data_IF_262394200338
#
_entry.id   IF_262394200338
#
_cell.length_a   1.000
_cell.length_b   1.000
_cell.length_c   1.000
_cell.angle_alpha   90.00
_cell.angle_beta   90.00
_cell.angle_gamma   90.00
#
_symmetry.space_group_name_H-M   'P 1'
#
loop_
_entity.id
_entity.type
_entity.pdbx_description
1 polymer ?
#
# COMPACT_ATOMS: atom_id res chain seq x y z
N UNK A 1 -3.35 14.46 2.06
CA UNK A 1 -3.38 14.77 4.02
C UNK A 1 -3.25 13.26 4.51
N UNK A 2 -4.19 12.33 4.57
CA UNK A 2 -4.53 11.48 4.98
C UNK A 2 -3.22 10.61 5.46
N UNK A 3 -1.85 10.61 4.96
CA UNK A 3 -0.70 9.69 5.20
C UNK A 3 -0.08 9.90 6.37
N UNK A 4 -0.19 11.65 6.56
CA UNK A 4 0.70 12.19 7.47
C UNK A 4 0.42 11.90 9.16
N UNK A 5 -1.03 11.81 9.10
CA UNK A 5 -1.52 11.63 10.36
C UNK A 5 -1.33 10.20 10.67
N UNK A 6 -0.96 8.92 10.45
CA UNK A 6 -0.27 7.97 10.34
C UNK A 6 0.66 7.68 10.73
N UNK A 7 1.50 7.96 9.46
CA UNK A 7 3.16 8.13 9.97
C UNK A 7 3.61 9.06 10.94
N UNK A 8 3.18 10.06 11.77
CA UNK A 8 3.60 10.42 13.17
C UNK A 8 3.47 9.73 14.03
N UNK A 9 2.91 8.64 13.85
CA UNK A 9 2.79 7.69 15.33
C UNK A 9 3.59 6.42 15.22
N UNK A 10 3.81 5.72 13.56
CA UNK A 10 4.41 4.44 14.41
C UNK A 10 5.25 4.23 12.78
N UNK A 11 6.70 3.21 13.51
CA UNK A 11 7.63 2.41 12.42
C UNK A 11 6.86 1.80 11.66
N UNK A 12 6.13 1.52 12.19
CA UNK A 12 4.77 0.33 10.90
C UNK A 12 3.67 1.12 10.19
N UNK A 13 3.63 1.77 10.10
CA UNK A 13 2.70 3.45 9.33
C UNK A 13 3.10 3.13 7.62
N UNK A 14 4.15 2.81 7.22
CA UNK A 14 4.30 2.72 6.02
C UNK A 14 3.61 1.23 5.26
N UNK A 15 3.82 0.01 6.23
CA UNK A 15 3.63 -0.84 5.97
C UNK A 15 2.07 -0.89 5.62
N UNK A 16 1.40 -0.37 7.06
CA UNK A 16 0.05 -0.86 7.24
C UNK A 16 -0.95 0.10 5.89
N UNK A 17 0.01 2.02 5.23
CA UNK A 17 -0.60 2.88 4.32
C UNK A 17 -0.19 1.73 2.95
N UNK A 18 0.53 0.99 2.82
CA UNK A 18 0.73 0.44 1.52
C UNK A 18 -0.56 -1.01 1.52
N UNK A 19 -0.47 -1.42 2.35
CA UNK A 19 -1.76 -2.85 2.64
C UNK A 19 -3.00 -2.26 2.52
N UNK A 20 -3.56 -1.42 2.73
CA UNK A 20 -4.29 -0.97 2.50
C UNK A 20 -4.72 -0.09 1.69
N UNK A 21 -4.09 0.76 1.00
CA UNK A 21 -3.96 1.12 -0.29
C UNK A 21 -4.50 -0.13 -1.64
N UNK A 22 -3.26 -0.90 -0.92
CA UNK A 22 -3.64 -2.33 -2.20
C UNK A 22 -4.78 -3.25 -2.06
N UNK A 23 -5.66 -3.19 -1.18
CA UNK A 23 -6.99 -3.47 -0.09
C UNK A 23 -7.60 -2.73 -1.42
N UNK A 24 -7.75 -1.64 -1.20
CA UNK A 24 -9.17 -0.91 -2.03
C UNK A 24 -8.90 -0.49 -3.31
N UNK A 25 -7.27 -0.92 -3.51
CA UNK A 25 -7.22 -0.74 -5.07
C UNK A 25 -8.42 -2.12 -6.03
N UNK A 26 -7.86 -3.09 -4.60
CA UNK A 26 -8.14 -4.45 -5.68
C UNK A 26 -9.94 -4.55 -5.62
N UNK A 27 -10.51 -3.57 -4.64
CA UNK A 27 -12.09 -3.66 -4.22
C UNK A 27 -12.42 -2.68 -5.14
N UNK A 28 -11.51 -1.47 -5.80
CA UNK A 28 -11.76 -0.90 -6.65
C UNK A 28 -12.01 -1.69 -7.94
N UNK A 29 -10.65 -2.75 -7.96
CA UNK A 29 -10.98 -3.30 -9.70
C UNK A 29 -11.62 -4.77 -9.64
N UNK A 30 -12.36 -5.00 -8.44
CA UNK A 30 -13.21 -5.89 -8.77
C UNK A 30 -15.01 -5.52 -9.41
N UNK A 31 -14.98 -3.94 -9.64
CA UNK A 31 -16.03 -3.50 -9.70
C UNK A 31 -16.18 -3.14 -11.04
N UNK A 32 -15.32 -3.24 -11.89
CA UNK A 32 -15.18 -3.14 -13.34
C UNK A 32 -15.57 -1.54 -13.39
N UNK A 33 -14.72 -0.83 -12.81
CA UNK A 33 -14.73 1.14 -12.34
C UNK A 33 -14.52 1.72 -13.89
N UNK A 34 -15.18 2.58 -13.78
CA UNK A 34 -15.04 3.59 -15.05
C UNK A 34 -14.07 4.68 -14.55
N UNK A 35 -13.52 4.89 -15.71
CA UNK A 35 -11.97 5.65 -15.73
C UNK A 35 -12.17 6.98 -15.08
N UNK A 36 -13.44 7.84 -14.69
CA UNK A 36 -12.89 9.13 -13.51
C UNK A 36 -12.82 8.10 -12.05
N UNK A 37 -13.85 7.41 -12.08
CA UNK A 37 -13.59 7.07 -10.30
C UNK A 37 -12.03 5.99 -10.49
N UNK A 38 -11.60 5.35 -11.65
CA UNK A 38 -10.09 5.08 -11.70
C UNK A 38 -9.08 6.58 -10.89
N UNK A 39 -9.22 7.16 -12.16
CA UNK A 39 -9.02 8.60 -11.72
C UNK A 39 -8.65 9.33 -10.48
N UNK A 40 -9.78 9.10 -9.73
CA UNK A 40 -10.22 9.85 -8.61
C UNK A 40 -9.87 8.98 -7.34
N UNK A 41 -10.61 7.18 -6.92
CA UNK A 41 -10.01 6.74 -6.25
C UNK A 41 -8.96 6.08 -6.43
N UNK A 42 -8.15 5.32 -7.15
CA UNK A 42 -6.85 4.38 -7.51
C UNK A 42 -5.72 5.46 -7.87
N UNK A 43 -5.71 6.76 -9.22
CA UNK A 43 -4.81 7.52 -8.81
C UNK A 43 -4.44 8.52 -7.70
N UNK A 44 -5.29 8.87 -7.83
CA UNK A 44 -5.30 9.99 -6.66
C UNK A 44 -5.76 9.69 -4.97
N UNK A 45 -6.52 8.67 -4.69
CA UNK A 45 -6.54 8.35 -3.09
C UNK A 45 -5.32 6.86 -2.48
N UNK A 46 -5.69 6.47 -3.48
CA UNK A 46 -4.96 4.75 -3.63
C UNK A 46 -3.50 5.52 -3.54
N UNK A 47 -3.08 6.54 -4.64
CA UNK A 47 -1.63 7.11 -4.76
C UNK A 47 -1.22 7.88 -3.99
N UNK A 48 -1.88 8.52 -3.16
CA UNK A 48 -1.64 9.17 -1.87
C UNK A 48 -1.27 8.81 -0.48
N UNK A 49 -2.00 7.11 -0.45
CA UNK A 49 -1.98 6.93 0.65
C UNK A 49 -1.05 5.77 0.79
N UNK A 50 -1.12 5.14 -0.72
CA UNK A 50 0.81 4.06 -0.60
C UNK A 50 2.15 5.12 -0.71
N UNK A 51 2.85 4.67 -0.74
CA UNK A 51 4.53 5.00 -0.65
C UNK A 51 5.09 4.04 -1.22
N UNK A 52 6.26 4.46 -2.08
CA UNK A 52 7.45 3.63 -2.48
C UNK A 52 8.43 4.05 -1.61
N UNK A 53 8.75 5.70 -1.76
CA UNK A 53 10.03 6.29 -1.68
C UNK A 53 10.30 5.91 0.06
N UNK A 54 9.14 6.14 0.84
CA UNK A 54 9.77 5.84 2.44
C UNK A 54 9.68 4.31 2.27
N UNK A 55 8.94 3.22 1.69
CA UNK A 55 9.41 1.99 1.81
C UNK A 55 10.81 1.68 1.31
N UNK A 56 11.47 2.15 0.64
CA UNK A 56 12.57 2.32 0.08
C UNK A 56 13.51 2.69 0.87
N UNK A 57 13.29 3.47 1.64
CA UNK A 57 14.42 4.24 2.92
C UNK A 57 14.15 3.08 4.05
N UNK A 58 12.98 2.79 4.14
CA UNK A 58 12.92 1.74 5.46
C UNK A 58 13.71 0.49 4.84
N UNK A 59 13.30 -0.11 3.74
CA UNK A 59 13.83 -1.56 3.32
C UNK A 59 15.43 -0.91 2.70
N UNK A 60 16.12 0.07 3.37
CA UNK A 60 17.77 0.57 2.88
C UNK A 60 18.36 0.11 4.19
N UNK A 61 17.38 0.56 5.32
CA UNK A 61 18.37 0.43 6.67
C UNK A 61 18.44 -1.23 7.39
N UNK A 62 19.38 -1.25 8.18
CA UNK A 62 19.75 -2.51 8.78
C UNK A 62 20.34 -3.65 8.21
N UNK A 63 20.40 -4.64 8.51
CA UNK A 63 21.05 -6.07 8.14
C UNK A 63 20.35 -6.38 7.04
N UNK A 64 21.12 -7.07 6.24
CA UNK A 64 21.30 -7.53 5.12
C UNK A 64 19.55 -8.77 4.86
N UNK A 65 19.37 -9.42 6.03
CA UNK A 65 18.09 -9.68 6.37
C UNK A 65 17.18 -9.19 6.81
N UNK A 66 17.13 -8.54 7.85
CA UNK A 66 15.97 -7.48 7.85
C UNK A 66 15.48 -6.90 6.47
N UNK A 67 16.81 -6.06 5.67
CA UNK A 67 16.00 -5.38 4.36
C UNK A 67 15.53 -6.42 3.46
N UNK A 68 16.05 -7.97 3.64
CA UNK A 68 15.34 -8.96 2.27
C UNK A 68 13.51 -9.04 3.05
N UNK A 69 13.82 -9.20 4.58
CA UNK A 69 12.10 -9.52 5.08
C UNK A 69 11.54 -7.71 5.06
N UNK A 70 12.07 -6.86 5.04
CA UNK A 70 11.05 -5.82 4.84
C UNK A 70 10.39 -5.84 3.47
N UNK A 71 11.16 -5.75 2.02
CA UNK A 71 11.39 -6.08 0.97
C UNK A 71 10.20 -7.31 0.43
N UNK A 72 10.30 -8.39 0.84
CA UNK A 72 9.66 -9.49 0.84
C UNK A 72 8.22 -9.34 1.24
N UNK A 73 8.35 -9.21 2.42
CA UNK A 73 7.09 -8.77 3.63
C UNK A 73 6.05 -8.32 2.99
N UNK A 74 6.59 -6.58 2.69
CA UNK A 74 5.63 -5.35 2.72
C UNK A 74 5.53 -6.04 1.02
N UNK A 75 6.20 -6.39 0.22
CA UNK A 75 5.85 -6.89 -1.30
C UNK A 75 4.36 -8.27 -1.50
N UNK A 76 4.94 -8.99 -0.74
CA UNK A 76 3.74 -10.25 -0.37
C UNK A 76 2.63 -9.69 0.17
N UNK A 77 2.56 -9.14 1.09
CA UNK A 77 1.72 -8.48 2.02
C UNK A 77 0.73 -7.74 0.87
N UNK A 78 1.25 -6.52 0.28
CA UNK A 78 0.86 -5.78 -0.79
C UNK A 78 -0.34 -6.79 -1.69
N UNK A 79 0.74 -7.74 -2.36
CA UNK A 79 -0.19 -8.78 -2.97
C UNK A 79 -1.30 -9.75 -2.75
N UNK A 80 -0.90 -9.74 -1.44
CA UNK A 80 -1.95 -10.85 -0.87
C UNK A 80 -3.28 -9.25 -0.61
N UNK A 81 -3.16 -8.32 0.28
CA UNK A 81 -4.19 -7.38 0.10
C UNK A 81 -5.32 -6.98 -1.20
N UNK A 82 -4.48 -7.05 -2.41
CA UNK A 82 -5.12 -6.46 -3.29
C UNK A 82 -5.77 -7.66 -3.89
N UNK A 83 -5.24 -9.02 -3.78
CA UNK A 83 -6.19 -10.13 -4.48
C UNK A 83 -7.29 -10.88 -3.58
N UNK A 84 -7.05 -10.57 -1.96
CA UNK A 84 -8.49 -10.78 -0.73
C UNK A 84 -9.33 -9.28 -1.49
N UNK A 85 -8.77 -7.95 -1.69
CA UNK A 85 -10.05 -7.14 -1.87
C UNK A 85 -10.82 -7.06 -2.91
N UNK A 86 -9.87 -7.56 -4.28
CA UNK A 86 -10.16 -8.16 -5.55
C UNK A 86 -11.32 -9.47 -5.33
N UNK A 87 -10.84 -10.34 -4.49
CA UNK A 87 -11.80 -11.81 -4.27
C UNK A 87 -13.86 -11.37 -3.46
N UNK A 88 -13.01 -10.49 -2.47
CA UNK A 88 -14.49 -9.80 -1.77
C UNK A 88 -15.10 -8.64 -2.46
N UNK A 89 -14.58 -7.80 -2.87
CA UNK A 89 -15.30 -6.71 -4.04
C UNK A 89 -16.21 -7.70 -5.07
#
# INVERSE_FOLDING_TARGET
MTRFGLVKWHRHGVIGANLAGSFLLGLLWSTDPGSDLVLVVGTGFCGSLTTFSSFGLDASVGTPARRLLVVVGTTVGCLAAVSIGYAIG
#
